data_IF_859795352603
#
_entry.id   IF_859795352603
#
_cell.length_a   1.000
_cell.length_b   1.000
_cell.length_c   1.000
_cell.angle_alpha   90.00
_cell.angle_beta   90.00
_cell.angle_gamma   90.00
#
_symmetry.space_group_name_H-M   'P 1'
#
loop_
_entity.id
_entity.type
_entity.pdbx_description
1 polymer ?
#
# COMPACT_ATOMS: atom_id res chain seq x y z
N UNK A 1 -9.50 4.09 25.71
CA UNK A 1 -8.99 4.42 25.14
C UNK A 1 -6.90 4.74 24.63
N UNK A 2 -6.24 4.06 25.74
CA UNK A 2 -5.28 3.26 25.66
C UNK A 2 -4.70 2.25 24.56
N UNK A 3 -5.85 1.75 24.51
CA UNK A 3 -5.85 0.52 23.25
C UNK A 3 -6.32 0.91 21.75
N UNK A 4 -6.84 2.30 21.82
CA UNK A 4 -7.78 2.92 20.59
C UNK A 4 -5.97 3.74 20.01
N UNK A 5 -5.27 3.94 21.29
CA UNK A 5 -4.37 4.61 21.06
C UNK A 5 -2.99 3.95 20.68
N UNK A 6 -3.29 2.66 20.34
CA UNK A 6 -2.54 1.95 19.86
C UNK A 6 -0.99 1.75 20.80
N UNK A 7 -1.71 1.66 22.35
CA UNK A 7 -0.24 2.13 23.07
C UNK A 7 -0.83 1.25 24.17
N UNK A 8 -1.71 0.62 23.62
CA UNK A 8 -1.67 -0.84 24.71
C UNK A 8 -2.56 -1.85 24.41
N UNK A 9 -1.88 -3.58 24.13
CA UNK A 9 -2.77 -4.74 23.33
C UNK A 9 -3.42 -5.12 24.67
N UNK A 10 -4.74 -5.56 24.63
CA UNK A 10 -5.31 -6.55 25.20
C UNK A 10 -5.69 -7.73 25.00
N UNK A 11 -5.23 -9.10 25.40
CA UNK A 11 -5.29 -10.47 24.42
C UNK A 11 -5.68 -11.32 26.00
N UNK A 12 -6.62 -12.15 25.75
CA UNK A 12 -6.88 -13.42 26.72
C UNK A 12 -6.66 -12.81 28.01
N UNK A 13 -6.96 -11.81 28.70
CA UNK A 13 -7.24 -11.19 29.88
C UNK A 13 -6.45 -10.25 30.11
N UNK A 14 -4.83 -10.79 29.37
CA UNK A 14 -3.52 -9.40 29.88
C UNK A 14 -4.09 -8.59 29.01
N UNK A 15 -3.01 -7.33 29.17
CA UNK A 15 -2.74 -6.04 29.20
C UNK A 15 -0.91 -5.78 28.69
N UNK A 16 -0.78 -5.79 27.81
CA UNK A 16 0.53 -5.35 27.30
C UNK A 16 0.94 -4.03 26.87
N UNK A 17 2.03 -3.37 27.21
CA UNK A 17 2.98 -2.63 26.22
C UNK A 17 2.20 -2.85 24.53
N UNK A 18 1.95 -2.07 23.55
CA UNK A 18 2.24 -1.85 22.06
C UNK A 18 3.55 -1.86 22.47
N UNK A 19 4.25 -2.90 21.66
CA UNK A 19 5.75 -2.66 21.12
C UNK A 19 5.67 -1.74 19.95
N UNK A 20 6.38 -0.65 20.13
CA UNK A 20 7.03 -0.09 18.56
C UNK A 20 6.81 -0.19 17.52
N UNK A 21 6.99 -1.81 17.19
CA UNK A 21 6.58 -2.38 16.04
C UNK A 21 5.55 -3.23 15.63
N UNK A 22 4.12 -2.74 16.41
CA UNK A 22 3.04 -3.29 15.95
C UNK A 22 2.63 -1.99 15.20
N UNK A 23 1.59 -2.47 13.70
CA UNK A 23 0.87 -1.48 13.00
C UNK A 23 -0.30 -1.95 14.29
N UNK A 24 -0.89 0.00 14.45
CA UNK A 24 -2.70 -0.25 14.97
C UNK A 24 -3.57 -1.25 13.99
N UNK A 25 -4.44 -1.87 14.85
CA UNK A 25 -6.16 -2.10 14.06
C UNK A 25 -5.94 -1.35 12.54
N UNK A 26 -6.37 -2.46 12.11
CA UNK A 26 -7.10 -1.99 10.42
C UNK A 26 -7.71 -0.97 10.86
N UNK A 27 -8.91 -1.06 11.50
CA UNK A 27 -10.27 0.27 11.68
C UNK A 27 -9.43 1.39 12.64
N UNK A 28 -8.41 1.52 13.10
CA UNK A 28 -7.75 2.52 13.37
C UNK A 28 -6.96 3.28 12.69
N UNK A 29 -6.21 2.74 11.72
CA UNK A 29 -5.36 2.88 10.68
C UNK A 29 -6.13 3.87 9.46
N UNK A 30 -7.75 2.97 9.56
CA UNK A 30 -8.38 3.57 8.05
C UNK A 30 -8.75 4.68 8.48
N UNK A 31 -9.32 5.13 9.81
CA UNK A 31 -9.41 6.57 10.63
C UNK A 31 -8.29 7.38 10.79
N UNK A 32 -7.43 7.12 10.73
CA UNK A 32 -5.83 7.85 10.78
C UNK A 32 -5.39 8.49 9.39
N UNK A 33 -5.50 9.56 9.10
CA UNK A 33 -5.09 10.20 7.76
C UNK A 33 -5.61 10.46 6.76
N UNK A 34 -7.37 10.19 7.32
CA UNK A 34 -8.38 9.91 6.53
C UNK A 34 -7.96 10.82 5.00
N UNK A 35 -8.08 12.09 5.16
CA UNK A 35 -8.42 12.93 3.80
C UNK A 35 -6.71 12.77 2.95
N UNK A 36 -5.65 12.57 3.87
CA UNK A 36 -4.56 12.53 3.20
C UNK A 36 -4.29 11.25 2.37
N UNK A 37 -4.94 10.37 2.53
CA UNK A 37 -5.05 8.69 1.79
C UNK A 37 -6.23 8.94 0.74
N UNK A 38 -7.02 9.81 1.15
CA UNK A 38 -8.03 10.07 0.04
C UNK A 38 -7.45 10.99 -1.29
N UNK A 39 -6.88 12.01 -1.30
CA UNK A 39 -6.17 12.48 -1.97
C UNK A 39 -5.00 11.68 -2.78
N UNK A 40 -4.57 11.09 -1.76
CA UNK A 40 -3.34 10.12 -2.73
C UNK A 40 -3.89 9.37 -3.46
N UNK A 41 -5.05 8.89 -3.53
CA UNK A 41 -6.09 7.84 -3.74
C UNK A 41 -6.63 8.36 -5.20
N UNK A 42 -7.28 9.21 -5.25
CA UNK A 42 -7.33 10.60 -6.31
C UNK A 42 -6.38 10.29 -7.18
N UNK A 43 -5.27 10.85 -6.90
CA UNK A 43 -3.56 10.85 -7.44
C UNK A 43 -3.42 9.73 -8.39
N UNK A 44 -3.50 8.80 -7.62
CA UNK A 44 -3.25 7.20 -7.85
C UNK A 44 -4.11 7.22 -9.03
N UNK A 45 -5.38 7.38 -8.71
CA UNK A 45 -6.00 6.59 -10.01
C UNK A 45 -5.63 7.65 -10.92
N UNK A 46 -5.25 8.52 -11.44
CA UNK A 46 -4.96 9.31 -12.53
C UNK A 46 -4.02 8.88 -13.58
N UNK A 47 -3.07 7.82 -12.77
CA UNK A 47 -2.39 6.92 -13.40
C UNK A 47 -2.78 5.69 -14.00
N UNK A 48 -3.81 5.52 -13.71
CA UNK A 48 -4.68 4.16 -14.56
C UNK A 48 -5.50 4.41 -15.77
N UNK A 49 -5.56 3.27 -16.83
CA UNK A 49 -6.39 3.65 -17.89
C UNK A 49 -7.23 2.56 -18.18
N UNK A 50 -8.27 2.93 -19.02
CA UNK A 50 -9.41 2.02 -19.48
C UNK A 50 -8.51 1.00 -20.23
N UNK A 51 -8.82 0.17 -19.93
CA UNK A 51 -8.35 -1.51 -20.06
C UNK A 51 -6.87 -2.13 -19.58
N UNK A 52 -6.36 -1.21 -18.18
CA UNK A 52 -5.29 -1.83 -17.81
C UNK A 52 -6.03 -3.37 -16.78
N UNK A 53 -4.98 -3.91 -16.70
CA UNK A 53 -4.71 -4.76 -15.47
C UNK A 53 -3.65 -4.23 -14.27
N UNK A 54 -4.20 -3.79 -13.35
CA UNK A 54 -3.72 -3.64 -12.08
C UNK A 54 -3.75 -4.54 -10.82
N UNK A 55 -2.37 -4.46 -10.36
CA UNK A 55 -2.38 -5.09 -9.10
C UNK A 55 -2.60 -3.77 -7.93
N UNK A 56 -3.44 -4.19 -6.97
CA UNK A 56 -3.54 -3.28 -5.65
C UNK A 56 -3.41 -3.99 -4.77
N UNK A 57 -2.24 -3.60 -3.93
CA UNK A 57 -1.82 -4.08 -2.73
C UNK A 57 -2.69 -3.68 -1.44
N UNK A 58 -2.56 -4.49 -0.24
CA UNK A 58 -3.81 -4.20 0.93
C UNK A 58 -3.01 -2.80 1.62
N UNK A 59 -3.78 -1.95 2.17
CA UNK A 59 -3.59 -1.36 2.87
C UNK A 59 -4.56 0.36 2.48
N UNK A 60 -5.04 0.93 3.44
CA UNK A 60 -6.12 1.45 3.80
C UNK A 60 -5.79 2.83 3.01
N UNK A 61 -4.61 2.90 2.30
CA UNK A 61 -4.31 4.16 1.54
C UNK A 61 -4.87 3.92 -0.47
N UNK A 62 -4.28 2.28 -0.22
CA UNK A 62 -5.10 1.40 -1.47
C UNK A 62 -7.05 1.29 -1.48
N UNK A 63 -6.99 1.42 -0.02
CA UNK A 63 -8.46 1.08 -0.08
C UNK A 63 -9.11 2.84 -0.76
N UNK A 64 -8.52 3.97 -0.08
CA UNK A 64 -8.96 5.63 -0.96
C UNK A 64 -8.55 5.64 -2.35
N UNK A 65 -7.97 4.55 -2.74
CA UNK A 65 -7.84 4.55 -4.42
C UNK A 65 -8.94 3.36 -5.06
N UNK A 66 -9.50 2.51 -4.13
CA UNK A 66 -10.25 1.77 -4.96
C UNK A 66 -11.46 2.16 -4.82
N UNK A 67 -11.73 3.36 -4.10
CA UNK A 67 -12.66 4.00 -3.70
C UNK A 67 -13.44 5.04 -5.02
N UNK A 68 -12.03 5.32 -6.00
CA UNK A 68 -12.50 6.28 -6.95
C UNK A 68 -11.64 5.36 -8.33
N UNK A 69 -11.94 4.02 -7.70
CA UNK A 69 -12.02 2.96 -9.23
C UNK A 69 -13.47 2.95 -10.19
N UNK A 70 -14.53 2.99 -9.53
CA UNK A 70 -16.01 2.68 -10.24
C UNK A 70 -15.94 3.38 -11.13
N UNK A 71 -15.45 4.32 -11.88
CA UNK A 71 -16.00 4.99 -12.81
C UNK A 71 -15.30 4.15 -14.24
N UNK A 72 -14.37 2.97 -13.94
CA UNK A 72 -13.70 2.60 -15.24
C UNK A 72 -14.41 1.63 -15.24
N UNK A 73 -15.10 0.75 -17.08
CA UNK A 73 -15.87 0.13 -17.29
C UNK A 73 -15.04 -1.37 -17.92
N UNK A 74 -14.34 -1.13 -17.91
CA UNK A 74 -12.97 -2.24 -18.55
C UNK A 74 -11.91 -2.23 -17.87
N UNK A 75 -11.43 -2.17 -16.47
CA UNK A 75 -10.53 -2.12 -15.47
C UNK A 75 -10.57 -3.32 -15.21
N UNK A 76 -9.57 -3.61 -14.91
CA UNK A 76 -9.08 -5.20 -13.94
C UNK A 76 -8.35 -5.00 -12.88
N UNK A 77 -8.79 -5.35 -11.40
CA UNK A 77 -7.71 -5.26 -10.68
C UNK A 77 -7.54 -6.63 -9.65
N UNK A 78 -6.58 -7.11 -9.61
CA UNK A 78 -5.79 -8.33 -8.70
C UNK A 78 -5.48 -7.12 -7.72
N UNK A 79 -5.76 -8.49 -6.34
CA UNK A 79 -5.75 -7.58 -5.06
C UNK A 79 -5.77 -8.91 -4.00
N UNK A 80 -4.85 -8.84 -3.15
CA UNK A 80 -5.08 -9.80 -1.74
C UNK A 80 -5.96 -8.93 -0.80
N UNK A 81 -6.11 -7.80 -1.07
CA UNK A 81 -7.38 -7.17 0.07
C UNK A 81 -8.91 -7.57 0.19
N UNK A 82 -8.96 -7.98 0.96
CA UNK A 82 -10.43 -8.40 0.87
C UNK A 82 -11.25 -7.17 1.17
N UNK A 83 -11.20 -5.73 1.98
CA UNK A 83 -11.43 -4.33 1.79
C UNK A 83 -11.92 -4.21 0.48
N UNK A 84 -10.69 -4.27 -0.33
CA UNK A 84 -10.64 -3.73 -1.78
C UNK A 84 -11.87 -4.31 -2.58
N UNK A 85 -11.98 -5.76 -2.48
CA UNK A 85 -12.59 -6.76 -2.94
C UNK A 85 -13.90 -6.31 -2.96
N UNK A 86 -14.32 -6.32 -1.81
CA UNK A 86 -15.70 -5.84 -1.03
C UNK A 86 -16.24 -4.56 -2.09
N UNK A 87 -15.04 -3.03 -1.72
CA UNK A 87 -15.51 -1.94 -2.43
C UNK A 87 -15.99 -1.86 -3.61
N UNK A 88 -15.00 -2.90 -5.05
CA UNK A 88 -15.06 -2.79 -5.66
C UNK A 88 -16.24 -3.83 -6.76
N UNK A 89 -16.64 -4.63 -5.44
CA UNK A 89 -17.83 -5.89 -5.78
C UNK A 89 -19.13 -5.26 -6.49
N UNK A 90 -19.57 -3.77 -6.42
CA UNK A 90 -20.76 -3.21 -6.41
C UNK A 90 -19.97 -2.65 -7.55
N UNK A 91 -19.16 -2.33 -8.53
CA UNK A 91 -18.56 -1.38 -9.86
C UNK A 91 -18.81 -2.13 -10.69
N UNK A 92 -18.60 -1.75 -11.88
CA UNK A 92 -18.11 -2.53 -13.69
C UNK A 92 -16.67 -2.95 -13.15
N UNK A 93 -15.50 -2.90 -12.46
CA UNK A 93 -14.40 -3.30 -12.50
C UNK A 93 -14.30 -4.89 -12.14
N UNK A 94 -13.86 -5.35 -13.20
CA UNK A 94 -13.50 -7.03 -12.89
C UNK A 94 -12.63 -7.22 -11.43
N UNK A 95 -12.61 -8.24 -10.76
CA UNK A 95 -11.53 -8.24 -9.49
C UNK A 95 -11.03 -9.50 -9.57
N UNK A 96 -10.15 -9.76 -9.32
CA UNK A 96 -9.55 -11.02 -9.17
C UNK A 96 -8.92 -11.03 -7.40
N UNK A 97 -9.38 -11.65 -6.48
CA UNK A 97 -9.07 -12.03 -5.34
C UNK A 97 -7.76 -13.22 -5.34
N UNK A 98 -6.66 -12.95 -4.92
CA UNK A 98 -5.79 -13.64 -4.97
C UNK A 98 -6.04 -15.11 -4.06
N UNK A 99 -6.54 -15.04 -3.13
CA UNK A 99 -7.03 -16.53 -2.14
C UNK A 99 -6.06 -16.43 -1.85
N UNK A 100 -5.42 -17.91 -0.27
CA UNK A 100 -5.06 -17.75 0.39
C UNK A 100 -5.25 -17.41 1.76
N UNK A 101 -4.57 -17.57 3.24
CA UNK A 101 -5.17 -17.32 4.42
C UNK A 101 -4.75 -15.91 5.06
N UNK A 102 -5.92 -15.79 5.87
CA UNK A 102 -6.07 -14.19 6.56
C UNK A 102 -5.14 -13.24 7.26
N UNK A 103 -4.72 -12.36 7.20
CA UNK A 103 -3.89 -11.33 8.08
C UNK A 103 -3.89 -10.17 7.70
N UNK A 104 -4.16 -9.53 8.72
CA UNK A 104 -5.07 -8.37 9.37
C UNK A 104 -5.16 -7.37 7.44
N UNK A 105 -6.66 -8.27 7.39
CA UNK A 105 -7.60 -8.16 5.99
C UNK A 105 -6.90 -8.15 4.83
N UNK A 106 -5.30 -8.82 5.09
CA UNK A 106 -5.15 -9.19 3.65
C UNK A 106 -5.19 -10.59 3.52
N UNK A 107 -5.08 -11.57 2.33
CA UNK A 107 -4.71 -12.79 1.86
C UNK A 107 -3.37 -13.33 1.17
N UNK A 108 -2.50 -13.85 2.58
CA UNK A 108 -1.42 -14.26 2.56
C UNK A 108 -1.35 -16.01 2.36
N UNK A 109 0.01 -16.16 1.77
CA UNK A 109 0.93 -17.46 1.79
C UNK A 109 0.87 -17.76 0.58
N UNK A 110 1.82 -18.78 -0.04
CA UNK A 110 2.00 -19.34 -1.47
C UNK A 110 1.10 -19.75 -2.32
N UNK A 111 -0.02 -19.74 -2.25
CA UNK A 111 -1.57 -19.93 -3.04
C UNK A 111 -1.77 -18.21 -3.78
N UNK A 112 -1.36 -17.07 -2.44
CA UNK A 112 -1.31 -15.91 -2.88
C UNK A 112 -0.34 -15.54 -3.74
N UNK A 113 0.72 -15.63 -3.94
CA UNK A 113 1.68 -15.80 -4.09
C UNK A 113 2.14 -16.23 -5.61
N UNK A 114 1.64 -17.63 -5.50
CA UNK A 114 1.76 -18.27 -7.07
C UNK A 114 0.43 -17.31 -7.92
N UNK A 115 0.12 -16.79 -7.32
CA UNK A 115 -1.35 -15.96 -8.19
C UNK A 115 -0.76 -14.87 -8.66
N UNK A 116 -0.12 -13.97 -8.17
CA UNK A 116 0.44 -13.03 -8.99
C UNK A 116 1.52 -13.05 -9.97
N UNK A 117 2.66 -14.74 -9.34
CA UNK A 117 3.55 -14.87 -10.18
C UNK A 117 2.84 -15.03 -11.80
N UNK A 118 1.71 -15.93 -12.05
CA UNK A 118 1.15 -16.11 -12.91
C UNK A 118 0.05 -14.78 -13.77
N UNK A 119 0.15 -13.98 -13.09
CA UNK A 119 -0.70 -12.72 -13.93
C UNK A 119 0.36 -11.74 -13.60
N UNK A 120 1.13 -10.87 -14.54
CA UNK A 120 2.23 -10.10 -14.91
C UNK A 120 1.02 -8.72 -14.74
N UNK A 121 1.31 -7.82 -14.99
CA UNK A 121 0.52 -6.36 -14.74
C UNK A 121 1.18 -5.39 -15.69
N UNK A 122 0.66 -3.95 -16.12
CA UNK A 122 1.14 -2.92 -16.39
C UNK A 122 1.68 -2.52 -15.19
N UNK A 123 0.63 -2.20 -13.64
CA UNK A 123 1.26 -1.27 -13.05
C UNK A 123 0.76 -1.89 -11.68
N UNK A 124 1.16 -1.77 -10.48
CA UNK A 124 1.42 -2.25 -9.38
C UNK A 124 1.29 -1.07 -8.55
N UNK A 125 0.26 -0.64 -7.47
CA UNK A 125 -0.23 0.28 -6.95
C UNK A 125 0.21 -0.70 -5.37
N UNK A 126 1.46 -0.17 -4.36
CA UNK A 126 1.69 -0.63 -3.28
C UNK A 126 1.55 -0.18 -1.95
N UNK A 127 1.36 -0.43 -0.59
CA UNK A 127 1.44 0.04 0.29
C UNK A 127 2.68 0.24 1.26
N UNK A 128 3.36 0.44 1.82
CA UNK A 128 4.40 0.15 2.96
C UNK A 128 4.27 0.13 4.71
N UNK A 129 4.37 -0.21 5.12
CA UNK A 129 4.50 -0.06 6.86
C UNK A 129 5.68 1.28 7.00
N UNK A 130 6.18 1.47 6.53
CA UNK A 130 7.46 2.52 6.86
C UNK A 130 8.26 2.58 5.20
N UNK A 131 9.17 3.78 5.50
CA UNK A 131 10.53 3.54 4.84
C UNK A 131 11.73 3.07 5.42
N UNK A 132 12.65 2.76 4.77
CA UNK A 132 13.80 2.58 5.67
C UNK A 132 15.16 3.44 5.04
N UNK A 133 14.73 4.93 5.72
CA UNK A 133 15.80 5.73 5.35
C UNK A 133 15.81 5.77 3.81
N UNK A 134 17.27 5.71 3.03
CA UNK A 134 17.48 5.61 1.52
C UNK A 134 16.87 4.37 0.87
N UNK A 135 16.85 3.45 1.37
CA UNK A 135 17.28 2.26 1.08
C UNK A 135 16.01 1.46 0.10
N UNK A 136 14.44 1.58 1.27
CA UNK A 136 13.81 1.13 -0.24
C UNK A 136 11.92 0.74 1.26
N UNK A 137 11.46 0.41 1.15
CA UNK A 137 10.23 -0.03 1.51
C UNK A 137 10.30 -1.20 2.23
N UNK A 138 9.36 -1.15 3.86
CA UNK A 138 9.46 -1.97 4.25
C UNK A 138 8.32 -2.30 5.14
N UNK A 139 8.09 -3.81 5.18
CA UNK A 139 6.70 -4.12 6.18
C UNK A 139 6.78 -5.07 7.52
N UNK A 140 5.87 -4.80 8.57
CA UNK A 140 6.23 -5.39 9.85
C UNK A 140 5.51 -6.83 9.77
N UNK A 141 4.77 -7.11 9.33
CA UNK A 141 4.52 -8.65 9.02
C UNK A 141 5.32 -9.38 8.27
N UNK A 142 5.99 -10.27 8.46
CA UNK A 142 6.90 -11.77 7.56
C UNK A 142 6.09 -11.94 6.83
N UNK A 143 4.89 -11.95 7.19
CA UNK A 143 3.73 -13.18 6.59
C UNK A 143 3.55 -12.29 5.04
N UNK A 144 2.95 -11.11 4.84
CA UNK A 144 2.97 -10.12 4.20
C UNK A 144 4.69 -10.16 3.34
N UNK A 145 5.77 -10.27 3.62
CA UNK A 145 6.78 -10.24 2.57
C UNK A 145 6.87 -10.81 1.39
N UNK A 146 6.87 -11.90 1.15
CA UNK A 146 6.36 -12.63 0.38
C UNK A 146 5.75 -12.16 -1.36
N UNK A 147 4.54 -12.24 -0.64
CA UNK A 147 3.46 -11.63 -1.43
C UNK A 147 3.62 -10.00 -2.23
N UNK A 148 4.37 -9.01 -1.39
CA UNK A 148 4.73 -7.74 -1.55
C UNK A 148 5.85 -7.91 -2.76
N UNK A 149 6.98 -8.88 -2.31
CA UNK A 149 7.93 -8.79 -3.03
C UNK A 149 7.63 -9.58 -4.93
N UNK A 150 6.60 -10.29 -4.47
CA UNK A 150 5.89 -10.79 -5.97
C UNK A 150 5.28 -9.59 -6.53
N UNK A 151 4.41 -8.87 -5.60
CA UNK A 151 3.54 -7.84 -6.79
C UNK A 151 4.69 -6.68 -7.08
N UNK A 152 5.55 -6.44 -6.60
CA UNK A 152 6.85 -5.29 -6.95
C UNK A 152 7.49 -6.22 -8.66
N UNK A 153 7.43 -7.58 -8.48
CA UNK A 153 8.88 -8.15 -9.02
C UNK A 153 7.17 -8.65 -10.68
N UNK A 154 6.20 -8.58 -10.51
CA UNK A 154 4.83 -9.15 -11.16
C UNK A 154 4.49 -7.59 -12.38
N UNK A 155 5.10 -6.45 -12.00
CA UNK A 155 4.32 -5.17 -12.74
C UNK A 155 5.87 -4.37 -13.20
N UNK A 156 5.29 -3.79 -14.33
CA UNK A 156 6.54 -3.02 -14.96
C UNK A 156 6.25 -1.97 -14.21
N UNK A 157 5.39 -1.42 -13.72
CA UNK A 157 6.06 0.09 -13.16
C UNK A 157 4.85 -0.08 -11.79
N UNK A 158 5.49 0.33 -10.42
CA UNK A 158 5.42 0.19 -9.53
C UNK A 158 5.07 1.39 -8.41
N UNK A 159 3.94 1.54 -7.90
CA UNK A 159 3.66 3.12 -7.67
C UNK A 159 3.25 2.64 -6.31
N UNK A 160 4.14 3.61 -5.28
CA UNK A 160 4.02 3.53 -3.98
C UNK A 160 2.99 4.31 -3.03
N UNK A 161 2.27 4.61 -2.67
CA UNK A 161 1.40 4.65 -1.88
C UNK A 161 1.18 5.34 -0.57
N UNK A 162 2.27 6.77 -0.04
CA UNK A 162 2.61 6.50 1.30
C UNK A 162 2.00 7.98 2.17
N UNK A 163 1.05 7.92 2.93
CA UNK A 163 0.86 9.23 4.06
C UNK A 163 2.30 9.51 4.46
N UNK A 164 2.25 10.75 5.14
CA UNK A 164 3.63 11.16 5.83
C UNK A 164 4.33 10.62 7.00
N UNK A 165 3.22 9.86 7.86
CA UNK A 165 3.44 8.96 8.62
C UNK A 165 4.36 7.61 8.49
N UNK A 166 4.72 7.16 6.72
CA UNK A 166 5.69 6.21 6.49
C UNK A 166 6.95 6.43 6.36
N UNK A 167 7.31 7.87 6.18
CA UNK A 167 8.74 8.49 5.91
C UNK A 167 9.24 8.43 7.74
N UNK A 168 8.78 8.73 8.81
CA UNK A 168 9.19 8.87 10.02
C UNK A 168 8.77 7.76 11.16
N UNK A 169 8.77 6.25 10.46
CA UNK A 169 8.94 4.91 11.39
C UNK A 169 9.68 3.86 10.90
N UNK A 170 10.28 2.90 11.62
CA UNK A 170 10.90 2.25 10.98
C UNK A 170 10.32 0.67 11.00
N UNK A 171 9.97 -0.08 9.67
CA UNK A 171 9.57 -1.16 9.75
C UNK A 171 10.44 -2.06 9.58
N UNK A 172 10.44 -3.96 10.06
CA UNK A 172 11.36 -4.83 9.98
C UNK A 172 11.37 -5.30 9.00
N UNK A 173 10.72 -5.74 7.73
CA UNK A 173 11.19 -6.61 6.74
C UNK A 173 11.41 -5.76 5.34
N UNK A 174 12.83 -5.46 4.66
CA UNK A 174 12.86 -4.57 3.40
C UNK A 174 11.88 -5.91 2.45
N UNK A 175 11.01 -5.27 1.51
CA UNK A 175 10.42 -5.60 1.06
C UNK A 175 10.77 -5.54 -0.92
N UNK A 176 11.10 -4.31 -0.99
CA UNK A 176 11.27 -3.29 -2.38
C UNK A 176 12.40 -2.11 -1.82
N UNK A 177 13.14 -1.91 -3.29
CA UNK A 177 14.25 -1.10 -3.08
C UNK A 177 13.90 -0.16 -3.76
N UNK A 178 13.96 1.43 -3.47
CA UNK A 178 13.43 2.74 -4.04
C UNK A 178 13.96 2.75 -5.60
N UNK A 179 15.05 1.49 -6.15
CA UNK A 179 14.96 1.41 -7.49
C UNK A 179 14.00 0.75 -8.21
N UNK A 180 13.61 0.00 -7.19
CA UNK A 180 12.31 -0.93 -8.11
C UNK A 180 10.94 -0.03 -8.28
N UNK A 181 11.12 1.06 -8.05
CA UNK A 181 9.71 2.55 -8.15
C UNK A 181 9.80 2.80 -9.21
N UNK A 182 8.63 3.46 -10.10
CA UNK A 182 8.32 3.88 -10.85
C UNK A 182 8.10 5.17 -10.08
N UNK A 183 7.35 5.50 -9.06
CA UNK A 183 6.97 6.24 -8.43
C UNK A 183 6.42 6.71 -6.86
N UNK A 184 6.33 7.69 -6.36
CA UNK A 184 5.63 7.79 -4.53
C UNK A 184 4.69 8.56 -4.94
N UNK A 185 3.80 8.23 -4.13
CA UNK A 185 2.23 9.32 -4.51
C UNK A 185 2.23 9.37 -3.07
N UNK A 186 2.54 10.78 -1.98
CA UNK A 186 2.67 11.55 -0.88
C UNK A 186 1.52 12.09 -1.08
N UNK A 187 1.16 12.67 0.45
CA UNK A 187 0.60 13.82 0.76
C UNK A 187 0.96 15.27 0.82
N UNK A 188 2.11 15.02 1.41
CA UNK A 188 2.89 16.14 1.56
C UNK A 188 4.39 15.81 0.84
N UNK A 189 4.99 17.04 0.84
CA UNK A 189 6.35 16.72 0.76
C UNK A 189 7.37 16.05 1.63
N UNK A 190 8.70 15.59 1.08
CA UNK A 190 9.46 14.95 1.83
C UNK A 190 10.77 15.73 2.14
N UNK A 191 10.75 15.71 3.48
CA UNK A 191 11.03 17.14 4.43
C UNK A 191 12.48 16.07 4.92
N UNK A 192 13.01 14.57 3.74
CA UNK A 192 14.41 14.45 4.11
C UNK A 192 14.99 14.97 3.17
N UNK A 193 16.35 15.55 2.61
CA UNK A 193 17.04 16.22 1.68
C UNK A 193 17.59 14.58 1.12
N UNK A 194 17.92 14.06 1.77
CA UNK A 194 19.04 12.42 1.79
C UNK A 194 18.52 11.72 0.88
N UNK A 195 17.13 11.07 1.18
CA UNK A 195 15.98 10.58 0.54
C UNK A 195 15.60 11.01 -0.47
N UNK A 196 15.26 12.13 -0.72
CA UNK A 196 15.01 13.13 -2.21
C UNK A 196 16.16 12.68 -3.06
N UNK A 197 17.50 12.92 -2.54
CA UNK A 197 18.66 12.63 -3.29
C UNK A 197 18.58 11.58 -3.94
N UNK A 198 18.34 10.67 -3.10
CA UNK A 198 18.07 8.96 -3.27
C UNK A 198 17.24 8.98 -4.37
N UNK A 199 15.99 9.26 -4.56
CA UNK A 199 14.84 9.02 -5.06
C UNK A 199 15.41 9.38 -6.97
N UNK A 200 15.72 10.66 -6.43
CA UNK A 200 16.33 10.98 -8.29
C UNK A 200 17.00 10.66 -8.52
N UNK A 201 18.28 10.09 -7.86
CA UNK A 201 19.18 8.77 -8.50
C UNK A 201 18.57 8.11 -9.03
N UNK A 202 17.92 7.31 -8.30
CA UNK A 202 17.31 5.91 -9.04
C UNK A 202 16.09 6.57 -10.17
N UNK A 203 15.65 7.61 -10.61
CA UNK A 203 14.50 7.99 -11.53
C UNK A 203 12.79 8.07 -10.64
N UNK A 204 13.06 7.71 -9.75
CA UNK A 204 11.44 7.51 -8.54
C UNK A 204 10.57 9.16 -9.03
N UNK A 205 9.56 9.02 -9.48
CA UNK A 205 8.60 10.08 -9.54
C UNK A 205 8.09 10.32 -8.26
N UNK A 206 8.10 11.34 -7.87
CA UNK A 206 7.87 11.91 -6.94
C UNK A 206 6.22 12.75 -6.91
N UNK A 207 5.13 12.39 -6.30
CA UNK A 207 3.67 12.80 -6.72
C UNK A 207 3.51 13.47 -5.33
N UNK A 208 3.54 14.97 -5.01
CA UNK A 208 3.02 14.84 -3.92
C UNK A 208 1.91 15.75 -4.41
N UNK A 209 0.65 15.64 -3.71
CA UNK A 209 -0.92 15.54 -3.52
C UNK A 209 -0.82 17.16 -2.92
N UNK A 210 -0.28 18.04 -2.21
CA UNK A 210 -0.32 19.17 -2.07
C UNK A 210 0.27 20.40 -2.44
N UNK A 211 0.67 20.03 -3.37
CA UNK A 211 1.87 20.65 -5.09
C UNK A 211 0.33 20.89 -5.98
N UNK A 212 -0.05 21.66 -6.28
CA UNK A 212 -1.60 21.83 -6.77
C UNK A 212 -0.72 22.04 -8.80
N UNK A 213 0.32 22.53 -8.57
CA UNK A 213 0.80 22.65 -10.06
C UNK A 213 1.44 21.39 -10.79
N UNK A 214 1.27 19.86 -10.65
CA UNK A 214 1.44 18.92 -10.80
C UNK A 214 0.46 17.99 -11.21
#
# INVERSE_FOLDING_TARGET
ELESLGKIRKARGRISPASECHLPAFELRNAMHDEEKRQIGRAAVKLVNEGDTIILDSGTTLQAMAENLGCFQRLTVITNSISIAYILNSTPVNVFLTGGFLDDMSLVGEDAVQFIEKHPVEKAFISASSTRGTVGLTVISPLQLPIKRQMVASAKEVYALLDESKFHSMGVSLFADFKDLSGIITSKSIDDPELLQRLEEENVQVICTEDPEK
#
